data_IF_960334114424
#
_entry.id   IF_960334114424
#
_cell.length_a   1.000
_cell.length_b   1.000
_cell.length_c   1.000
_cell.angle_alpha   90.00
_cell.angle_beta   90.00
_cell.angle_gamma   90.00
#
_symmetry.space_group_name_H-M   'P 1'
#
loop_
_entity.id
_entity.type
_entity.pdbx_description
1 polymer ?
#
# COMPACT_ATOMS: atom_id res chain seq x y z
N UNK A 1 12.31 10.49 -28.17
CA UNK A 1 11.73 11.08 -26.89
C UNK A 1 10.47 9.68 -26.62
N UNK A 2 10.90 8.71 -26.09
CA UNK A 2 9.66 7.85 -25.70
C UNK A 2 8.92 7.95 -24.61
N UNK A 3 7.81 7.49 -24.26
CA UNK A 3 7.41 8.48 -22.70
C UNK A 3 7.61 6.03 -22.27
N UNK A 4 8.66 6.17 -21.14
CA UNK A 4 8.57 5.03 -20.62
C UNK A 4 7.56 4.90 -19.86
N UNK A 5 6.26 4.52 -20.05
CA UNK A 5 5.15 3.86 -19.10
C UNK A 5 6.05 3.18 -17.91
N UNK A 6 6.00 3.53 -16.57
CA UNK A 6 6.52 2.70 -15.94
C UNK A 6 5.27 1.25 -15.83
N UNK A 7 5.96 0.53 -16.15
CA UNK A 7 5.97 -1.03 -16.12
C UNK A 7 5.30 -1.31 -14.73
N UNK A 8 4.39 -0.84 -14.51
CA UNK A 8 3.23 -1.08 -13.13
C UNK A 8 3.41 -2.74 -12.70
N UNK A 9 4.15 -2.61 -11.65
CA UNK A 9 4.62 -4.13 -11.36
C UNK A 9 3.29 -4.73 -11.16
N UNK A 10 2.55 -5.12 -12.06
CA UNK A 10 1.55 -5.96 -11.32
C UNK A 10 2.26 -7.64 -11.23
N UNK A 11 3.20 -7.50 -9.67
CA UNK A 11 3.48 -8.35 -8.59
C UNK A 11 3.01 -8.29 -7.94
N UNK A 12 2.86 -9.64 -7.26
CA UNK A 12 1.96 -9.85 -6.06
C UNK A 12 1.99 -8.52 -4.52
N UNK A 13 1.00 -8.35 -4.18
CA UNK A 13 1.13 -7.26 -2.94
C UNK A 13 2.28 -7.94 -1.89
N UNK A 14 2.96 -6.46 -2.27
CA UNK A 14 4.15 -6.66 -0.79
C UNK A 14 3.99 -5.79 0.28
N UNK A 15 4.05 -6.53 1.57
CA UNK A 15 4.07 -5.84 2.27
C UNK A 15 4.89 -5.56 3.68
N UNK A 16 6.00 -5.59 2.77
CA UNK A 16 7.30 -5.15 3.10
C UNK A 16 7.50 -3.65 2.73
N UNK A 17 6.65 -3.01 1.64
CA UNK A 17 6.45 -1.89 1.46
C UNK A 17 5.89 -1.34 2.94
N UNK A 18 5.09 -1.54 3.67
CA UNK A 18 4.55 -1.35 4.35
C UNK A 18 5.63 -0.99 5.57
N UNK A 19 6.15 -2.34 6.07
CA UNK A 19 6.88 -2.37 7.63
C UNK A 19 8.25 -1.57 7.47
N UNK A 20 8.67 -1.05 6.00
CA UNK A 20 9.72 -0.33 5.67
C UNK A 20 9.66 1.11 6.07
N UNK A 21 8.17 1.55 5.98
CA UNK A 21 7.48 3.01 6.15
C UNK A 21 6.83 3.01 7.71
N UNK A 22 7.40 1.82 8.69
CA UNK A 22 6.93 1.91 9.86
C UNK A 22 5.00 1.68 10.09
N UNK A 23 4.67 1.01 8.87
CA UNK A 23 3.15 0.22 9.47
C UNK A 23 3.04 -1.17 9.99
N UNK A 24 2.56 -1.35 10.82
CA UNK A 24 2.04 -2.56 11.21
C UNK A 24 1.41 -3.22 10.29
N UNK A 25 1.28 -4.23 10.15
CA UNK A 25 -0.04 -4.73 8.74
C UNK A 25 -1.17 -5.92 9.70
N UNK A 26 -2.10 -5.58 9.80
CA UNK A 26 -2.85 -6.46 11.10
C UNK A 26 -3.45 -7.60 9.95
N UNK A 27 -4.73 -7.23 9.25
CA UNK A 27 -5.20 -8.58 8.51
C UNK A 27 -4.77 -7.67 7.17
N UNK A 28 -4.91 -9.12 6.04
CA UNK A 28 -4.48 -9.08 4.40
C UNK A 28 -5.29 -9.95 3.88
N UNK A 29 -6.11 -9.57 3.15
CA UNK A 29 -6.87 -10.57 2.29
C UNK A 29 -6.41 -10.19 0.76
N UNK A 30 -6.50 -11.19 0.02
CA UNK A 30 -6.10 -10.76 -1.56
C UNK A 30 -5.51 -9.73 -1.96
N UNK A 31 -6.01 -8.47 -2.61
CA UNK A 31 -5.24 -7.19 -3.22
C UNK A 31 -5.30 -6.38 -1.85
N UNK A 32 -6.33 -6.64 -0.45
CA UNK A 32 -6.23 -5.48 0.49
C UNK A 32 -5.63 -5.77 1.78
N UNK A 33 -5.41 -4.81 2.40
CA UNK A 33 -4.61 -5.12 4.00
C UNK A 33 -5.03 -3.71 4.30
N UNK A 34 -5.03 -3.84 5.82
CA UNK A 34 -5.45 -3.03 7.01
C UNK A 34 -3.76 -2.86 7.84
N UNK A 35 -3.61 -1.43 8.20
CA UNK A 35 -2.13 -1.15 8.10
C UNK A 35 -2.42 0.08 9.61
N UNK A 36 -1.82 -0.08 10.68
CA UNK A 36 -1.37 0.90 11.68
C UNK A 36 -0.64 1.97 11.70
N UNK A 37 -0.21 3.00 12.22
CA UNK A 37 0.66 3.66 12.81
C UNK A 37 0.37 4.84 13.52
N UNK A 38 0.85 4.23 14.62
CA UNK A 38 0.65 4.76 15.94
C UNK A 38 -0.98 5.03 16.47
N UNK A 39 -1.56 6.23 15.96
CA UNK A 39 -3.37 5.81 16.09
C UNK A 39 -4.11 5.97 14.56
N UNK A 40 -3.37 5.93 14.12
CA UNK A 40 -3.24 6.21 12.13
C UNK A 40 -3.61 4.81 12.15
N UNK A 41 -4.94 4.00 11.29
CA UNK A 41 -5.60 3.61 11.08
C UNK A 41 -5.99 3.78 9.35
N UNK A 42 -5.05 2.71 8.47
CA UNK A 42 -5.65 2.42 6.87
C UNK A 42 -6.25 1.61 6.46
N UNK A 43 -7.22 1.33 5.33
CA UNK A 43 -7.29 0.53 4.44
C UNK A 43 -6.74 0.85 3.19
N UNK A 44 -5.62 -0.44 2.78
CA UNK A 44 -5.14 -0.14 1.14
C UNK A 44 -5.51 -1.17 0.50
N UNK A 45 -5.21 -0.70 -0.53
CA UNK A 45 -5.58 -1.43 -1.83
C UNK A 45 -4.40 -1.95 -2.93
N UNK A 46 -3.78 -3.28 -2.87
CA UNK A 46 -2.79 -3.07 -3.57
C UNK A 46 -3.01 -2.94 -5.40
N UNK A 47 -2.79 -2.02 -6.11
CA UNK A 47 -2.96 -1.98 -7.62
C UNK A 47 -1.65 -1.13 -8.37
N UNK A 48 -1.56 -1.41 -9.40
CA UNK A 48 -0.08 -0.48 -10.25
C UNK A 48 0.75 -0.98 -9.58
N UNK A 49 0.97 -1.64 -8.71
CA UNK A 49 2.39 -2.38 -7.63
C UNK A 49 2.27 -1.50 -6.96
N UNK A 50 1.90 -0.77 -6.34
CA UNK A 50 1.48 0.06 -5.19
C UNK A 50 0.46 0.09 -4.17
N UNK A 51 0.89 0.18 -3.33
CA UNK A 51 -0.34 0.54 -2.28
C UNK A 51 -1.09 1.83 -2.01
N UNK A 52 -2.55 2.04 -2.21
CA UNK A 52 -3.40 3.11 -2.32
C UNK A 52 -4.15 3.03 -1.54
N UNK A 53 -4.77 4.16 -0.61
CA UNK A 53 -4.91 4.35 0.63
C UNK A 53 -7.26 4.40 0.05
N UNK A 54 -7.71 3.34 0.39
CA UNK A 54 -8.98 3.42 -0.25
C UNK A 54 -9.92 3.60 1.25
N UNK A 55 -9.77 3.61 2.32
CA UNK A 55 -10.31 4.07 3.71
C UNK A 55 -9.53 4.23 5.11
N UNK A 56 -10.14 4.77 5.78
CA UNK A 56 -9.34 4.48 7.18
C UNK A 56 -9.43 6.28 7.95
N UNK A 57 -8.45 6.07 9.12
CA UNK A 57 -7.87 8.00 9.68
C UNK A 57 -6.57 7.72 9.60
N UNK A 58 -6.33 8.56 8.81
CA UNK A 58 -4.64 9.01 8.50
C UNK A 58 -4.02 8.89 7.09
N UNK A 59 -3.39 9.59 6.56
CA UNK A 59 -2.71 10.26 5.38
C UNK A 59 -1.58 9.05 5.15
N UNK A 60 -1.95 8.20 4.42
CA UNK A 60 -0.81 7.05 4.14
C UNK A 60 0.25 8.52 2.45
N UNK A 61 1.15 8.46 2.98
CA UNK A 61 1.89 9.18 1.82
C UNK A 61 2.04 8.30 0.54
N UNK A 62 3.32 8.53 -0.31
CA UNK A 62 3.70 7.94 -1.20
C UNK A 62 3.79 6.71 -0.97
N UNK A 63 2.96 5.67 -1.35
CA UNK A 63 3.64 4.62 -0.64
C UNK A 63 4.21 3.32 -1.74
#
# INVERSE_FOLDING_TARGET
MQPTSPLAATGAPNLEVLRSKGWSVGSFTGDYCVAWRGRDEVVLEWRAGGWHQVGGRGSVGDL
#
